data_IF_150340129155
#
_entry.id   IF_150340129155
#
_cell.length_a   1.000
_cell.length_b   1.000
_cell.length_c   1.000
_cell.angle_alpha   90.00
_cell.angle_beta   90.00
_cell.angle_gamma   90.00
#
_symmetry.space_group_name_H-M   'P 1'
#
loop_
_entity.id
_entity.type
_entity.pdbx_description
1 polymer ?
#
# COMPACT_ATOMS: atom_id res chain seq x y z
N UNK A 1 17.20 10.93 24.35
CA UNK A 1 16.45 11.77 23.89
C UNK A 1 15.01 10.15 23.10
N UNK A 2 15.52 9.80 22.58
CA UNK A 2 15.07 8.64 21.74
C UNK A 2 13.75 8.13 22.72
N UNK A 3 14.17 7.74 23.66
CA UNK A 3 13.21 7.34 24.61
C UNK A 3 12.06 8.19 25.51
N UNK A 4 12.06 9.38 25.35
CA UNK A 4 11.07 10.16 25.93
C UNK A 4 10.64 10.08 24.76
N UNK A 5 10.99 10.69 23.38
CA UNK A 5 10.35 11.17 21.57
C UNK A 5 9.48 9.71 21.21
N UNK A 6 9.77 8.73 21.58
CA UNK A 6 9.51 7.34 21.15
C UNK A 6 7.90 7.23 21.61
N UNK A 7 8.15 7.46 23.51
CA UNK A 7 7.30 6.90 24.25
C UNK A 7 5.65 8.43 23.91
N UNK A 8 6.43 9.53 23.51
CA UNK A 8 5.28 10.38 23.63
C UNK A 8 4.93 10.15 22.24
N UNK A 9 5.18 10.00 21.26
CA UNK A 9 5.01 9.48 19.76
C UNK A 9 3.49 8.40 20.16
N UNK A 10 4.03 7.39 20.70
CA UNK A 10 3.32 6.07 20.45
C UNK A 10 1.93 6.24 21.45
N UNK A 11 2.06 7.44 22.67
CA UNK A 11 0.86 7.72 22.98
C UNK A 11 -0.45 8.62 22.18
N UNK A 12 0.08 9.42 21.29
CA UNK A 12 -0.09 10.20 20.74
C UNK A 12 -0.94 9.39 19.62
N UNK A 13 -0.28 8.69 18.89
CA UNK A 13 -0.71 7.94 17.71
C UNK A 13 -1.51 6.68 18.54
N UNK A 14 -1.52 6.26 19.60
CA UNK A 14 -2.81 5.60 20.01
C UNK A 14 -3.98 6.13 20.23
N UNK A 15 -4.19 7.33 20.57
CA UNK A 15 -5.18 8.64 21.29
C UNK A 15 -6.00 8.70 19.84
N UNK A 16 -4.78 8.75 18.34
CA UNK A 16 -5.29 9.60 17.48
C UNK A 16 -5.89 8.33 16.38
N UNK A 17 -5.85 7.39 16.51
CA UNK A 17 -5.78 6.07 15.47
C UNK A 17 -7.65 5.94 14.92
N UNK A 18 -8.20 6.29 15.74
CA UNK A 18 -9.64 5.87 15.60
C UNK A 18 -10.59 7.51 14.80
N UNK A 19 -9.68 8.49 14.75
CA UNK A 19 -10.08 9.45 14.48
C UNK A 19 -10.49 9.38 12.52
N UNK A 20 -11.51 10.15 11.75
CA UNK A 20 -11.41 9.46 10.68
C UNK A 20 -12.11 10.64 9.95
N UNK A 21 -11.99 11.20 8.76
CA UNK A 21 -12.73 12.13 7.92
C UNK A 21 -13.86 11.88 7.44
N UNK A 22 -15.50 12.83 7.73
CA UNK A 22 -16.35 11.84 6.94
C UNK A 22 -17.16 12.42 5.71
N UNK A 23 -17.47 11.91 4.68
CA UNK A 23 -18.31 12.43 3.42
C UNK A 23 -18.55 14.01 3.91
N UNK A 24 -18.97 14.40 5.12
CA UNK A 24 -19.48 15.72 5.27
C UNK A 24 -18.01 16.82 5.65
N UNK A 25 -16.94 16.41 5.30
CA UNK A 25 -15.70 17.10 6.07
C UNK A 25 -15.46 17.36 7.42
N UNK A 26 -16.30 16.44 8.24
CA UNK A 26 -16.34 16.76 9.40
C UNK A 26 -15.27 15.60 9.94
N UNK A 27 -13.95 15.62 11.36
CA UNK A 27 -13.55 15.00 11.90
C UNK A 27 -14.05 13.97 13.04
N UNK A 28 -14.59 12.57 12.86
CA UNK A 28 -15.37 12.35 14.23
C UNK A 28 -14.56 10.96 14.35
N UNK A 29 -14.47 10.52 15.88
CA UNK A 29 -14.39 9.51 16.57
C UNK A 29 -15.34 8.69 16.02
N UNK A 30 -14.30 6.90 16.13
CA UNK A 30 -14.96 5.80 15.81
C UNK A 30 -16.48 5.88 16.89
N UNK A 31 -17.12 6.65 17.89
CA UNK A 31 -18.34 6.96 18.64
C UNK A 31 -19.26 7.57 18.00
N UNK A 32 -18.78 8.19 16.84
CA UNK A 32 -19.14 9.33 15.90
C UNK A 32 -19.14 10.50 16.31
N UNK A 33 -18.34 10.72 17.35
CA UNK A 33 -18.76 11.96 18.07
C UNK A 33 -17.78 12.50 17.46
N UNK A 34 -18.00 14.60 17.48
CA UNK A 34 -17.97 15.27 16.26
C UNK A 34 -16.29 15.84 17.17
N UNK A 35 -15.39 15.69 16.52
CA UNK A 35 -14.58 16.48 17.01
C UNK A 35 -13.68 17.88 16.70
N UNK A 36 -14.04 18.03 15.35
CA UNK A 36 -13.68 18.85 14.21
C UNK A 36 -14.91 19.11 13.48
N UNK A 37 -15.35 20.31 13.35
CA UNK A 37 -16.73 20.62 12.37
C UNK A 37 -16.22 20.79 10.71
N UNK A 38 -14.61 21.33 10.66
CA UNK A 38 -14.00 21.34 9.39
C UNK A 38 -12.59 20.78 9.77
N UNK A 39 -12.25 19.75 8.82
CA UNK A 39 -10.86 19.22 9.23
C UNK A 39 -10.06 20.14 8.69
N UNK A 40 -8.85 20.57 10.01
CA UNK A 40 -8.00 21.25 9.76
C UNK A 40 -8.35 23.03 9.80
N UNK A 41 -9.65 23.27 9.87
CA UNK A 41 -10.30 24.59 9.66
C UNK A 41 -10.82 25.04 7.91
N UNK A 42 -9.51 24.56 7.47
CA UNK A 42 -9.49 24.78 5.66
C UNK A 42 -10.19 23.84 4.97
N UNK A 43 -9.97 22.54 5.31
CA UNK A 43 -10.34 21.49 4.30
C UNK A 43 -9.51 20.75 3.87
N UNK A 44 -8.28 21.36 3.92
CA UNK A 44 -7.22 21.25 2.83
C UNK A 44 -5.95 19.99 3.58
N UNK A 45 -5.47 18.78 2.65
CA UNK A 45 -4.88 18.18 3.50
C UNK A 45 -3.68 18.74 3.10
N UNK A 46 -2.87 18.47 4.32
CA UNK A 46 -1.23 19.09 4.10
C UNK A 46 -0.43 18.77 3.92
N UNK A 47 -0.31 17.49 2.76
CA UNK A 47 -0.20 16.42 2.08
C UNK A 47 0.32 17.08 0.47
N UNK A 48 -0.98 17.72 0.38
CA UNK A 48 -1.31 18.68 -0.64
C UNK A 48 -1.26 20.23 -0.95
N UNK A 49 -0.90 20.63 -0.02
CA UNK A 49 -1.27 22.06 0.48
C UNK A 49 0.67 22.65 -0.24
N UNK A 50 0.95 23.66 -0.36
CA UNK A 50 1.95 24.12 -1.12
C UNK A 50 2.81 24.69 -0.05
N UNK A 51 3.39 24.22 0.55
CA UNK A 51 4.11 24.60 2.01
C UNK A 51 3.42 25.24 3.07
N UNK A 52 2.27 24.46 2.92
CA UNK A 52 1.28 24.54 4.48
C UNK A 52 0.37 25.86 3.95
N UNK A 53 0.60 26.71 2.49
CA UNK A 53 -0.51 27.60 1.95
C UNK A 53 -1.42 26.77 1.48
N UNK A 54 -2.84 26.85 1.33
CA UNK A 54 -4.12 26.29 0.98
C UNK A 54 -3.64 26.24 -0.43
N UNK A 55 -3.06 27.65 -1.18
CA UNK A 55 -3.45 28.35 -2.59
C UNK A 55 -1.81 28.98 -2.87
N UNK A 56 -1.49 28.43 -4.06
CA UNK A 56 -0.36 29.15 -4.30
C UNK A 56 -0.44 30.17 -5.16
N UNK A 57 -0.85 31.41 -5.19
CA UNK A 57 -1.74 32.50 -6.14
C UNK A 57 -0.30 32.43 -7.43
N UNK A 58 0.91 32.64 -6.80
CA UNK A 58 1.87 33.19 -7.84
C UNK A 58 2.47 32.03 -9.02
N UNK A 59 2.25 30.99 -8.71
CA UNK A 59 2.78 29.34 -9.29
C UNK A 59 1.46 29.34 -10.48
N UNK A 60 -0.04 29.58 -9.52
CA UNK A 60 -1.27 29.83 -10.68
C UNK A 60 -1.05 31.00 -11.45
N UNK A 61 -0.85 32.29 -10.90
CA UNK A 61 -0.72 33.45 -12.23
C UNK A 61 0.24 32.65 -13.23
N UNK A 62 1.58 32.45 -13.05
CA UNK A 62 2.32 31.81 -13.69
C UNK A 62 2.20 30.86 -14.98
N UNK A 63 1.56 30.07 -14.24
CA UNK A 63 1.16 29.28 -15.28
C UNK A 63 -0.34 29.23 -15.89
N UNK A 64 -1.22 30.62 -15.13
CA UNK A 64 -2.04 30.80 -16.15
C UNK A 64 -1.74 32.03 -17.43
N UNK A 65 -0.51 32.93 -16.90
CA UNK A 65 0.51 33.74 -18.20
C UNK A 65 0.99 32.62 -18.95
N UNK A 66 1.15 31.86 -18.82
CA UNK A 66 1.99 30.54 -19.93
C UNK A 66 0.75 29.45 -20.79
N UNK A 67 -0.09 29.68 -20.08
CA UNK A 67 -1.50 29.28 -20.62
C UNK A 67 -1.97 30.11 -21.84
N UNK A 68 -1.49 29.51 -23.49
CA UNK A 68 -2.82 30.01 -24.19
C UNK A 68 -4.08 30.03 -24.23
N UNK A 69 -5.04 31.03 -23.62
CA UNK A 69 -6.16 30.63 -23.60
C UNK A 69 -6.89 30.36 -24.93
N UNK A 70 -6.18 31.22 -25.70
CA UNK A 70 -6.59 30.80 -27.45
C UNK A 70 -6.90 29.52 -28.09
N UNK A 71 -5.88 28.34 -27.78
CA UNK A 71 -5.85 27.16 -27.72
C UNK A 71 -6.67 26.24 -26.99
N UNK A 72 -7.04 26.36 -25.34
CA UNK A 72 -7.71 25.92 -24.59
C UNK A 72 -9.53 26.00 -25.19
N UNK A 73 -9.91 27.24 -25.87
CA UNK A 73 -11.11 27.78 -26.00
C UNK A 73 -11.72 26.97 -27.15
N UNK A 74 -10.03 26.57 -28.46
CA UNK A 74 -10.63 26.02 -29.34
C UNK A 74 -11.04 24.39 -29.30
N UNK A 75 -9.92 23.96 -28.19
CA UNK A 75 -10.13 22.56 -28.00
C UNK A 75 -11.95 22.42 -26.85
N UNK A 76 -12.11 23.19 -25.80
CA UNK A 76 -13.31 22.95 -25.32
C UNK A 76 -14.73 23.04 -26.04
N UNK A 77 -14.18 23.85 -27.00
CA UNK A 77 -15.32 23.88 -28.14
C UNK A 77 -15.92 22.72 -28.64
N UNK A 78 -14.75 21.65 -28.92
CA UNK A 78 -15.15 20.13 -29.21
C UNK A 78 -16.11 19.53 -28.30
N UNK A 79 -17.10 19.51 -28.51
CA UNK A 79 -17.85 18.26 -27.50
C UNK A 79 -17.30 17.67 -27.63
N UNK A 80 -17.51 16.52 -26.03
CA UNK A 80 -16.95 15.28 -25.81
C UNK A 80 -17.91 14.39 -26.84
N UNK A 81 -16.81 13.65 -27.46
CA UNK A 81 -17.23 12.49 -28.33
C UNK A 81 -17.32 11.46 -27.32
N UNK A 82 -18.76 11.09 -26.89
CA UNK A 82 -18.86 9.76 -25.93
C UNK A 82 -18.29 8.71 -26.94
N UNK A 83 -17.37 8.32 -26.92
CA UNK A 83 -16.72 6.71 -27.25
C UNK A 83 -17.15 6.50 -25.48
N UNK A 84 -18.05 5.17 -25.67
CA UNK A 84 -18.71 4.42 -25.27
C UNK A 84 -17.14 3.28 -25.10
N UNK A 85 -16.47 3.39 -24.13
CA UNK A 85 -15.93 2.05 -23.80
C UNK A 85 -16.52 1.74 -22.38
N UNK A 86 -16.98 0.26 -23.46
CA UNK A 86 -17.61 -0.33 -22.26
C UNK A 86 -16.47 -0.92 -21.39
N UNK A 87 -17.59 -1.53 -20.00
CA UNK A 87 -16.24 -1.64 -18.93
C UNK A 87 -16.09 -2.77 -19.22
N UNK A 88 -14.74 -3.35 -20.11
CA UNK A 88 -13.81 -4.67 -19.80
C UNK A 88 -13.99 -5.13 -18.46
N UNK A 89 -14.26 -5.97 -18.04
CA UNK A 89 -14.59 -6.56 -16.54
C UNK A 89 -13.09 -6.29 -15.74
N UNK A 90 -12.61 -5.60 -15.38
CA UNK A 90 -11.63 -5.60 -14.07
C UNK A 90 -11.43 -6.66 -13.38
N UNK A 91 -10.42 -7.96 -13.52
CA UNK A 91 -10.08 -8.69 -12.83
C UNK A 91 -9.97 -8.40 -11.73
N UNK A 92 -10.63 -8.56 -10.68
CA UNK A 92 -10.52 -8.08 -9.21
C UNK A 92 -9.43 -8.74 -8.75
N UNK A 93 -8.16 -8.43 -8.49
CA UNK A 93 -6.93 -8.83 -8.01
C UNK A 93 -7.80 -8.80 -6.28
N UNK A 94 -7.83 -10.04 -5.47
CA UNK A 94 -8.07 -9.98 -4.57
C UNK A 94 -7.55 -9.94 -3.25
N UNK A 95 -7.81 -8.38 -3.21
CA UNK A 95 -6.61 -8.13 -1.60
C UNK A 95 -7.22 -9.43 -0.54
N UNK A 96 -6.32 -10.19 -0.22
CA UNK A 96 -6.62 -11.15 0.58
C UNK A 96 -6.96 -10.60 1.92
N UNK A 97 -8.54 -10.81 2.58
CA UNK A 97 -9.12 -10.49 3.70
C UNK A 97 -8.15 -11.21 4.78
N UNK A 98 -7.71 -9.63 5.54
CA UNK A 98 -7.28 -10.49 7.58
C UNK A 98 -8.34 -10.60 7.88
N UNK A 99 -7.83 -12.06 8.67
CA UNK A 99 -8.68 -12.59 9.82
C UNK A 99 -8.73 -12.71 11.29
N UNK A 100 -9.21 -12.40 11.78
CA UNK A 100 -8.59 -11.51 13.47
C UNK A 100 -8.56 -12.87 14.35
N UNK A 101 -7.72 -13.49 15.20
CA UNK A 101 -6.82 -14.12 16.03
C UNK A 101 -7.51 -15.56 16.44
N UNK A 102 -6.26 -16.43 16.82
CA UNK A 102 -5.99 -17.49 17.57
C UNK A 102 -6.98 -18.55 16.98
N UNK A 103 -6.25 -20.23 17.25
CA UNK A 103 -5.58 -20.59 18.51
C UNK A 103 -4.22 -21.12 18.41
N UNK A 104 -3.67 -21.01 19.53
CA UNK A 104 -2.41 -22.02 20.23
C UNK A 104 -2.92 -23.70 19.30
N UNK A 105 -1.89 -23.76 18.81
CA UNK A 105 -1.48 -25.52 19.09
C UNK A 105 -0.30 -25.83 19.14
N UNK A 106 1.07 -26.14 19.78
CA UNK A 106 1.97 -26.38 19.78
C UNK A 106 1.99 -28.41 19.63
N UNK A 107 3.20 -28.96 18.84
CA UNK A 107 3.99 -28.93 17.94
C UNK A 107 3.82 -30.35 17.31
N UNK A 108 4.29 -30.31 16.15
CA UNK A 108 4.21 -31.82 14.90
C UNK A 108 5.61 -31.96 14.60
N UNK A 109 6.26 -32.90 15.34
CA UNK A 109 7.67 -33.07 14.66
C UNK A 109 7.10 -34.48 14.01
N UNK A 110 6.69 -33.94 12.84
CA UNK A 110 6.91 -35.10 11.50
C UNK A 110 8.03 -34.98 10.67
N UNK A 111 8.49 -36.15 10.79
CA UNK A 111 9.98 -36.09 10.07
C UNK A 111 9.43 -35.69 8.13
N UNK A 112 10.82 -34.84 8.28
CA UNK A 112 11.75 -34.59 6.87
C UNK A 112 11.61 -35.73 6.51
N UNK A 113 11.22 -36.72 5.38
CA UNK A 113 11.81 -37.67 4.59
C UNK A 113 13.68 -37.34 4.71
N UNK A 114 14.36 -38.62 5.06
CA UNK A 114 15.98 -38.64 4.95
C UNK A 114 15.84 -38.33 3.23
N UNK A 115 15.78 -38.80 2.31
CA UNK A 115 15.88 -38.48 1.08
C UNK A 115 15.70 -36.82 0.76
N UNK A 116 14.55 -36.23 1.48
CA UNK A 116 14.42 -34.68 0.60
C UNK A 116 15.87 -33.86 1.08
N UNK A 117 16.58 -34.42 2.46
CA UNK A 117 17.97 -34.14 3.34
C UNK A 117 19.23 -34.20 2.39
N UNK A 118 19.23 -35.47 1.46
CA UNK A 118 20.26 -35.60 0.72
C UNK A 118 20.15 -34.82 -0.68
N UNK A 119 18.88 -34.80 -1.20
CA UNK A 119 18.47 -34.22 -2.74
C UNK A 119 19.51 -32.46 -1.83
N UNK A 120 18.99 -31.82 -0.73
CA UNK A 120 19.27 -30.51 -0.52
C UNK A 120 20.62 -30.63 -0.61
N UNK A 121 21.72 -31.11 0.21
CA UNK A 121 22.93 -31.06 0.12
C UNK A 121 23.58 -31.48 -1.15
N UNK A 122 23.21 -32.58 -1.85
CA UNK A 122 23.37 -32.93 -3.53
C UNK A 122 23.57 -31.35 -4.71
N UNK A 123 22.69 -30.99 -4.38
CA UNK A 123 22.15 -28.81 -4.92
C UNK A 123 22.61 -28.40 -4.27
N UNK A 124 23.69 -28.37 -3.30
CA UNK A 124 24.52 -27.22 -2.70
C UNK A 124 25.52 -27.15 -2.74
N UNK A 125 26.22 -28.83 -2.76
CA UNK A 125 27.29 -29.19 -3.43
C UNK A 125 27.38 -29.09 -5.32
N UNK A 126 26.65 -29.50 -5.73
CA UNK A 126 26.59 -29.62 -7.58
C UNK A 126 26.56 -27.84 -7.53
N UNK A 127 25.93 -27.09 -7.26
CA UNK A 127 25.43 -25.91 -7.71
C UNK A 127 25.81 -24.38 -7.03
N UNK A 128 26.70 -24.94 -5.44
CA UNK A 128 26.80 -23.92 -4.82
C UNK A 128 26.05 -23.01 -3.97
N UNK A 129 24.65 -22.57 -4.24
CA UNK A 129 23.51 -22.12 -4.23
C UNK A 129 22.77 -23.06 -2.67
N UNK A 130 22.07 -22.06 -2.24
CA UNK A 130 20.94 -23.04 -0.97
C UNK A 130 19.94 -23.28 -1.57
N UNK A 131 19.68 -24.51 -1.51
CA UNK A 131 18.69 -25.47 -1.70
C UNK A 131 16.77 -23.76 -1.11
N UNK A 132 17.20 -23.61 0.39
CA UNK A 132 16.12 -22.91 1.02
C UNK A 132 17.04 -21.71 1.44
N UNK A 133 16.17 -20.85 1.00
CA UNK A 133 16.34 -19.49 1.73
C UNK A 133 15.40 -19.05 2.62
N UNK A 134 15.69 -18.45 3.72
CA UNK A 134 14.38 -17.75 4.39
C UNK A 134 13.32 -18.68 4.98
N UNK A 135 13.48 -20.12 4.64
CA UNK A 135 12.25 -21.60 4.89
C UNK A 135 11.24 -21.32 3.62
N UNK A 136 11.95 -20.81 2.70
CA UNK A 136 11.03 -21.68 1.47
C UNK A 136 12.41 -21.51 0.55
N UNK A 137 11.86 -23.08 -0.19
CA UNK A 137 12.54 -23.14 -1.14
C UNK A 137 13.07 -22.71 -2.37
N UNK A 138 13.73 -22.45 -2.68
CA UNK A 138 14.68 -21.76 -3.87
C UNK A 138 14.11 -22.10 -5.19
N UNK A 139 13.79 -21.38 -6.07
CA UNK A 139 13.26 -21.48 -7.64
C UNK A 139 14.34 -22.53 -8.12
N UNK A 140 15.72 -22.40 -8.09
CA UNK A 140 16.91 -23.34 -8.57
C UNK A 140 16.66 -24.18 -8.23
N UNK A 141 16.75 -24.98 -6.35
CA UNK A 141 16.20 -25.98 -6.38
C UNK A 141 15.24 -27.01 -6.82
N UNK A 142 14.04 -26.10 -6.74
CA UNK A 142 12.68 -26.54 -7.60
C UNK A 142 13.13 -26.86 -9.02
N UNK A 143 13.47 -26.13 -9.61
CA UNK A 143 13.74 -26.53 -11.27
C UNK A 143 14.86 -27.73 -11.20
N UNK A 144 16.18 -27.59 -10.61
CA UNK A 144 16.90 -28.72 -10.16
C UNK A 144 16.03 -30.22 -9.83
N UNK A 145 15.24 -30.03 -9.09
CA UNK A 145 14.70 -31.46 -8.69
C UNK A 145 13.81 -32.02 -9.63
N UNK A 146 12.61 -31.20 -10.55
CA UNK A 146 12.33 -31.23 -11.63
C UNK A 146 13.32 -31.92 -12.70
N UNK A 147 14.51 -31.31 -13.02
CA UNK A 147 15.63 -31.94 -13.54
C UNK A 147 15.91 -33.69 -13.12
N UNK A 148 16.40 -33.41 -11.90
CA UNK A 148 16.89 -34.74 -11.47
C UNK A 148 16.20 -36.06 -11.01
N UNK A 149 14.29 -35.48 -11.17
CA UNK A 149 13.45 -36.87 -10.72
C UNK A 149 12.62 -36.95 -11.89
N UNK A 150 12.20 -36.12 -13.11
CA UNK A 150 11.27 -36.05 -14.02
C UNK A 150 12.00 -36.75 -15.10
#
# INVERSE_FOLDING_TARGET
RTSTSGYMQRRLVNALQDMVVENDGTVRNSEKNIIQFVFGDDGIDAMHTDHGAAVNLDVLLLKAKALDVGAIRKEMGKKPTSTKSSPKPKKVTKKKPEKAPSPKTTPIKDEISKDDEDLQKNFEDETGKKAIWRGKETKAYSDWKIEKLG
#
